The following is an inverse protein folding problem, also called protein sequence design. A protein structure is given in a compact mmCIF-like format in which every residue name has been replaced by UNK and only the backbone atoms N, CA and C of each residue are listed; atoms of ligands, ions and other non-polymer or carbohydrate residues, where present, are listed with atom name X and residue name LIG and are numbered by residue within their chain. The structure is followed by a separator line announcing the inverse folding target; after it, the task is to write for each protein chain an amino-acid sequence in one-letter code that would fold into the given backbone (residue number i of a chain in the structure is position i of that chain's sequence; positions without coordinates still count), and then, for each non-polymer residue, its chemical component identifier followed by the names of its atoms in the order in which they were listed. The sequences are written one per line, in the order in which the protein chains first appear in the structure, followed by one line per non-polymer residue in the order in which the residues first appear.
data_IF_556162689425
#
_entry.id   IF_556162689425
#
_cell.length_a   1.000
_cell.length_b   1.000
_cell.length_c   1.000
_cell.angle_alpha   90.00
_cell.angle_beta   90.00
_cell.angle_gamma   90.00
#
_symmetry.space_group_name_H-M   'P 1'
#
loop_
_entity.id
_entity.type
_entity.pdbx_description
1 polymer ?
#
# COMPACT_ATOMS: atom_id res chain seq x y z
N UNK A 1 16.80 -5.47 14.80
CA UNK A 1 17.21 -5.88 16.59
C UNK A 1 18.32 -5.41 16.62
N UNK A 2 19.14 -4.78 15.87
CA UNK A 2 20.42 -3.74 15.57
C UNK A 2 20.64 -2.90 16.29
N UNK A 3 19.43 -1.88 15.55
CA UNK A 3 18.88 -0.63 16.22
C UNK A 3 18.77 -0.43 18.19
N UNK A 4 18.21 -1.73 18.55
CA UNK A 4 18.08 -1.25 19.80
C UNK A 4 19.65 -2.03 20.70
N UNK A 5 20.09 -3.20 19.91
CA UNK A 5 21.71 -3.51 20.74
C UNK A 5 22.66 -2.40 20.68
N UNK A 6 22.50 -1.46 19.59
CA UNK A 6 23.21 -0.68 19.35
C UNK A 6 23.12 0.68 20.52
N UNK A 7 21.82 1.04 20.61
CA UNK A 7 21.25 2.22 21.78
C UNK A 7 21.57 1.59 22.61
N UNK A 8 21.63 0.19 23.50
CA UNK A 8 21.60 -0.03 24.89
C UNK A 8 22.56 -0.73 25.55
N UNK A 9 23.75 -0.61 24.13
CA UNK A 9 24.82 -0.90 24.49
C UNK A 9 24.80 -3.15 24.65
N UNK A 10 23.94 -3.83 24.85
CA UNK A 10 23.41 -4.69 25.27
C UNK A 10 23.50 -5.89 23.99
N UNK A 11 24.00 -7.36 24.18
CA UNK A 11 23.81 -8.02 23.15
C UNK A 11 22.16 -8.58 22.38
N UNK A 12 22.59 -8.94 21.09
CA UNK A 12 21.57 -9.41 20.42
C UNK A 12 20.81 -10.42 21.57
N UNK A 13 21.69 -11.85 22.05
CA UNK A 13 20.84 -12.86 22.73
C UNK A 13 20.26 -12.04 24.27
N UNK A 14 20.53 -11.23 24.56
CA UNK A 14 19.87 -10.62 25.76
C UNK A 14 18.55 -9.71 25.20
N UNK A 15 18.90 -9.16 24.00
CA UNK A 15 17.56 -8.55 23.97
C UNK A 15 16.19 -9.50 23.32
N UNK A 16 17.15 -10.65 22.76
CA UNK A 16 15.91 -11.50 23.08
C UNK A 16 15.31 -12.66 24.07
N UNK A 17 16.18 -12.68 25.03
CA UNK A 17 15.81 -13.24 25.94
C UNK A 17 15.09 -12.23 27.04
N UNK A 18 14.80 -10.97 26.72
CA UNK A 18 14.32 -10.17 26.91
C UNK A 18 12.65 -10.08 26.55
N UNK A 19 12.97 -9.80 25.58
CA UNK A 19 11.74 -9.63 24.41
C UNK A 19 10.81 -11.05 24.92
N UNK A 20 11.33 -12.49 24.95
CA UNK A 20 10.69 -13.71 25.05
C UNK A 20 9.68 -13.21 26.32
N UNK A 21 10.71 -12.90 27.59
CA UNK A 21 10.23 -12.10 29.28
C UNK A 21 8.77 -11.44 28.91
N UNK A 22 8.46 -10.77 28.28
CA UNK A 22 7.50 -9.91 27.78
C UNK A 22 6.87 -10.38 27.67
N UNK A 23 5.19 -10.38 28.34
CA UNK A 23 3.99 -10.93 28.35
C UNK A 23 3.33 -9.89 27.93
N UNK A 24 2.62 -9.76 26.27
CA UNK A 24 2.17 -8.64 26.19
C UNK A 24 0.33 -8.99 26.69
N UNK A 25 -0.28 -8.46 27.73
CA UNK A 25 -1.97 -8.57 28.40
C UNK A 25 -2.52 -7.09 27.47
N UNK A 26 -3.25 -7.99 26.73
CA UNK A 26 -4.39 -7.00 25.81
C UNK A 26 -5.14 -6.72 26.77
N UNK A 27 -5.46 -5.72 26.96
CA UNK A 27 -6.73 -4.83 27.21
C UNK A 27 -7.97 -4.95 26.53
N UNK A 28 -8.64 -6.46 27.68
CA UNK A 28 -9.67 -6.67 26.23
C UNK A 28 -11.14 -5.60 27.05
N UNK A 29 -10.97 -4.25 27.45
CA UNK A 29 -12.19 -3.59 27.65
C UNK A 29 -11.63 -2.27 26.93
N UNK A 30 -10.45 -2.18 25.75
CA UNK A 30 -10.49 -1.05 25.36
C UNK A 30 -10.26 -1.45 23.36
N UNK A 31 -10.98 -0.98 22.83
CA UNK A 31 -10.87 -0.94 21.69
C UNK A 31 -10.74 0.31 20.36
N UNK A 32 -9.63 0.94 19.96
CA UNK A 32 -9.76 2.50 19.40
C UNK A 32 -11.30 2.58 18.72
N UNK A 33 -11.94 3.83 18.37
CA UNK A 33 -13.06 4.14 17.46
C UNK A 33 -12.79 3.58 16.29
N UNK A 34 -11.07 4.18 16.11
CA UNK A 34 -11.01 3.95 14.46
C UNK A 34 -9.86 2.61 13.88
N UNK A 35 -10.05 1.72 13.61
CA UNK A 35 -8.74 0.99 13.71
C UNK A 35 -8.52 0.74 12.01
N UNK A 36 -6.95 0.19 11.69
CA UNK A 36 -6.79 -0.04 10.81
C UNK A 36 -6.26 -1.50 10.60
N UNK A 37 -6.54 -2.33 9.44
CA UNK A 37 -6.51 -3.56 9.74
C UNK A 37 -5.31 -3.92 8.79
N UNK A 38 -4.32 -5.08 8.61
CA UNK A 38 -3.60 -4.73 7.66
C UNK A 38 -2.63 -6.17 8.11
N UNK A 39 -1.36 -6.59 6.37
CA UNK A 39 -1.05 -7.92 6.40
C UNK A 39 0.67 -7.56 7.06
N UNK A 40 1.12 -8.62 7.58
CA UNK A 40 2.75 -8.50 7.99
C UNK A 40 3.32 -9.68 7.77
N UNK A 41 4.26 -9.30 7.14
CA UNK A 41 5.39 -10.57 6.74
C UNK A 41 6.42 -10.87 7.54
N UNK A 42 6.47 -11.73 8.48
CA UNK A 42 7.64 -11.74 9.42
C UNK A 42 9.05 -12.55 8.60
N UNK A 43 8.31 -13.50 7.75
CA UNK A 43 9.40 -14.56 6.97
C UNK A 43 8.85 -14.75 5.51
N UNK A 44 9.59 -14.71 4.84
CA UNK A 44 8.98 -15.19 3.91
C UNK A 44 8.23 -16.71 3.73
N UNK A 45 6.27 -16.09 3.03
CA UNK A 45 5.43 -17.20 2.67
C UNK A 45 4.54 -17.42 4.13
N UNK A 46 5.10 -16.44 5.36
CA UNK A 46 4.06 -16.46 6.55
C UNK A 46 3.57 -14.94 6.34
N UNK A 47 2.38 -14.63 6.29
CA UNK A 47 1.59 -13.52 6.65
C UNK A 47 1.03 -13.29 7.84
N UNK A 48 0.87 -12.56 8.69
CA UNK A 48 0.26 -12.42 10.21
C UNK A 48 -0.73 -10.85 9.91
N UNK A 49 -1.70 -11.42 10.51
CA UNK A 49 -2.78 -9.91 10.84
C UNK A 49 -1.99 -9.08 11.44
N UNK A 50 -2.18 -7.86 11.33
CA UNK A 50 -2.36 -6.60 12.29
C UNK A 50 -3.42 -5.71 12.26
N UNK A 51 -3.39 -5.18 13.18
CA UNK A 51 -4.31 -4.35 13.89
C UNK A 51 -3.77 -3.08 14.92
N UNK A 52 -3.87 -1.81 14.09
CA UNK A 52 -3.86 -0.77 14.65
C UNK A 52 -4.75 0.49 15.19
N UNK A 53 -4.33 1.14 16.20
CA UNK A 53 -5.46 2.49 15.92
C UNK A 53 -4.66 3.45 15.16
N UNK A 54 -5.97 3.83 14.11
CA UNK A 54 -5.87 4.56 13.07
C UNK A 54 -5.19 6.37 13.57
N UNK A 55 -5.46 6.42 14.69
CA UNK A 55 -5.60 7.96 15.09
C UNK A 55 -4.07 7.96 15.79
N UNK A 56 -3.44 6.81 16.68
CA UNK A 56 -2.59 7.05 17.97
C UNK A 56 -1.42 6.10 17.27
N UNK A 57 -1.63 5.44 15.78
CA UNK A 57 -0.71 4.30 15.39
C UNK A 57 -0.08 3.44 16.12
N UNK A 58 -0.55 3.08 17.29
CA UNK A 58 -0.18 1.88 18.31
C UNK A 58 -0.80 1.08 17.89
N UNK A 59 -0.03 -0.12 17.99
CA UNK A 59 -0.50 -1.46 17.50
C UNK A 59 -1.88 -1.98 18.42
N UNK A 60 -2.68 -2.43 18.07
CA UNK A 60 -3.88 -3.24 18.83
C UNK A 60 -3.68 -4.59 19.10
N UNK A 61 -3.17 -5.38 18.40
CA UNK A 61 -2.80 -6.56 18.71
C UNK A 61 -2.52 -7.53 16.94
N UNK A 62 -1.13 -8.15 17.18
CA UNK A 62 -0.74 -8.71 15.87
C UNK A 62 -0.86 -10.26 16.54
N UNK A 63 -1.49 -11.20 15.33
CA UNK A 63 -1.54 -12.69 15.25
C UNK A 63 -0.99 -13.02 14.05
N UNK A 64 -1.02 -14.48 14.85
CA UNK A 64 0.36 -15.70 13.85
C UNK A 64 -1.03 -16.12 13.32
N UNK A 65 -0.69 -15.48 11.84
CA UNK A 65 -1.69 -15.92 10.44
C UNK A 65 -2.71 -14.99 10.58
N UNK A 66 -3.53 -15.57 9.43
CA UNK A 66 -4.63 -14.21 8.47
C UNK A 66 -5.71 -14.64 8.64
N UNK A 67 -5.73 -15.60 9.06
CA UNK A 67 -7.27 -16.61 8.44
C UNK A 67 -8.56 -15.98 9.19
N UNK A 68 -9.74 -16.23 9.11
CA UNK A 68 -10.82 -15.73 9.26
C UNK A 68 -11.48 -16.09 11.20
N UNK A 69 -10.95 -17.41 11.17
CA UNK A 69 -10.92 -17.93 11.97
C UNK A 69 -10.08 -17.30 13.02
N UNK A 70 -9.23 -17.03 13.11
CA UNK A 70 -8.08 -16.43 13.89
C UNK A 70 -8.26 -14.89 14.26
N UNK A 71 -8.92 -14.46 13.16
CA UNK A 71 -9.22 -12.65 13.37
C UNK A 71 -10.37 -12.65 14.43
N UNK A 72 -11.08 -13.70 14.07
CA UNK A 72 -12.55 -13.83 14.55
C UNK A 72 -12.65 -14.27 16.20
N UNK A 73 -11.59 -15.27 16.59
CA UNK A 73 -11.33 -15.65 17.30
C UNK A 73 -11.21 -15.02 18.33
N UNK A 74 -9.88 -13.76 18.23
CA UNK A 74 -9.11 -12.88 19.09
C UNK A 74 -9.81 -11.48 18.96
N UNK A 75 -11.18 -11.27 18.20
CA UNK A 75 -12.04 -10.11 18.85
C UNK A 75 -13.37 -10.75 19.08
N UNK A 76 -13.26 -11.77 19.29
CA UNK A 76 -14.36 -12.49 20.06
C UNK A 76 -14.37 -12.17 21.76
N UNK A 77 -13.13 -12.34 22.04
CA UNK A 77 -12.73 -11.78 23.37
C UNK A 77 -13.05 -10.50 23.81
N UNK A 78 -12.99 -9.91 23.39
CA UNK A 78 -13.70 -8.42 23.36
C UNK A 78 -15.17 -8.14 23.77
N UNK A 79 -15.59 -7.92 24.65
CA UNK A 79 -17.33 -8.13 24.71
C UNK A 79 -18.25 -7.27 23.68
N UNK A 80 -19.00 -7.83 23.55
CA UNK A 80 -20.00 -6.61 22.24
C UNK A 80 -19.75 -5.26 22.80
N UNK A 81 -20.40 -4.80 23.86
CA UNK A 81 -20.05 -3.75 24.07
C UNK A 81 -18.92 -2.85 23.67
N UNK A 82 -17.92 -3.31 23.87
CA UNK A 82 -16.71 -3.07 23.50
C UNK A 82 -16.24 -2.43 21.70
N UNK A 83 -16.45 -3.45 21.26
CA UNK A 83 -16.93 -4.06 20.22
C UNK A 83 -17.87 -3.01 19.40
N UNK A 84 -19.04 -2.06 19.51
CA UNK A 84 -19.94 -1.95 19.39
C UNK A 84 -19.36 -0.10 19.89
N UNK A 85 -18.20 0.38 19.89
CA UNK A 85 -17.52 1.33 20.30
C UNK A 85 -16.85 1.65 18.37
N UNK A 86 -16.35 0.67 18.00
CA UNK A 86 -15.56 1.30 17.06
C UNK A 86 -16.78 1.92 16.10
N UNK A 87 -16.29 2.78 15.35
CA UNK A 87 -16.48 3.38 14.80
C UNK A 87 -16.44 3.40 12.82
N UNK A 88 -15.36 2.93 12.81
CA UNK A 88 -14.71 3.04 11.61
C UNK A 88 -13.17 1.85 11.35
N UNK A 89 -13.51 0.90 11.06
CA UNK A 89 -12.34 -0.09 10.02
C UNK A 89 -11.66 0.27 8.98
N UNK A 90 -10.64 0.85 8.72
CA UNK A 90 -10.10 0.88 7.26
C UNK A 90 -9.34 -0.54 7.28
N UNK A 91 -9.65 -1.30 5.74
CA UNK A 91 -9.04 -2.31 5.81
C UNK A 91 -8.34 -2.79 3.97
N UNK A 92 -7.27 -3.45 4.10
CA UNK A 92 -6.94 -3.68 2.61
C UNK A 92 -8.51 -4.00 1.53
N UNK A 93 -8.10 -4.34 0.44
CA UNK A 93 -9.14 -5.07 -0.32
C UNK A 93 -9.26 -6.57 -0.84
N UNK A 94 -8.67 -6.87 0.31
CA UNK A 94 -9.14 -8.38 0.71
C UNK A 94 -10.24 -8.37 1.70
N UNK A 95 -11.11 -9.42 0.49
CA UNK A 95 -12.59 -9.39 0.11
C UNK A 95 -12.62 -10.33 2.29
N UNK A 96 -12.45 -11.53 2.39
CA UNK A 96 -12.41 -12.07 3.57
C UNK A 96 -12.19 -11.22 4.57
N UNK A 97 -11.62 -10.40 4.63
CA UNK A 97 -11.79 -9.22 5.72
C UNK A 97 -12.63 -8.43 6.28
N UNK A 98 -13.08 -7.87 4.78
CA UNK A 98 -14.52 -7.43 4.93
C UNK A 98 -15.92 -7.90 5.36
N UNK A 99 -16.01 -9.17 5.39
CA UNK A 99 -16.67 -10.27 5.57
C UNK A 99 -16.97 -10.08 7.08
N UNK A 100 -15.66 -10.54 7.55
CA UNK A 100 -15.58 -10.53 9.28
C UNK A 100 -15.82 -9.24 9.81
N UNK A 101 -15.10 -8.14 9.32
CA UNK A 101 -15.11 -6.86 10.08
C UNK A 101 -16.65 -6.74 10.25
N UNK A 102 -17.60 -6.34 9.29
CA UNK A 102 -18.79 -6.51 9.15
C UNK A 102 -19.55 -7.67 10.10
N UNK A 103 -19.53 -8.90 10.28
CA UNK A 103 -19.61 -9.58 11.23
C UNK A 103 -19.93 -9.29 12.75
N UNK A 104 -18.02 -8.87 13.10
CA UNK A 104 -17.52 -8.56 14.14
C UNK A 104 -17.76 -7.43 15.14
N UNK A 105 -18.04 -6.37 13.92
CA UNK A 105 -18.35 -4.71 14.62
C UNK A 105 -19.42 -4.18 13.36
N UNK A 106 -20.35 -4.72 13.70
CA UNK A 106 -21.85 -3.94 13.16
C UNK A 106 -22.19 -2.88 13.40
N UNK A 107 -21.38 -1.92 14.07
CA UNK A 107 -21.99 -0.24 14.27
C UNK A 107 -20.53 0.29 13.32
N UNK A 108 -19.36 -0.79 12.46
CA UNK A 108 -18.59 0.34 11.79
C UNK A 108 -19.01 0.44 10.45
N UNK A 109 -18.20 1.67 9.94
CA UNK A 109 -17.70 1.66 8.98
C UNK A 109 -16.49 1.39 8.41
N UNK A 110 -16.61 0.17 7.31
CA UNK A 110 -15.87 -0.26 6.71
C UNK A 110 -15.12 0.59 5.15
N UNK A 111 -13.79 0.90 5.63
CA UNK A 111 -13.79 2.20 4.64
C UNK A 111 -12.20 0.90 3.73
N UNK A 112 -12.11 0.48 2.21
CA UNK A 112 -11.05 0.59 1.72
C UNK A 112 -10.23 1.41 1.88
N UNK A 113 -8.61 1.15 1.94
CA UNK A 113 -7.57 1.87 2.49
C UNK A 113 -6.84 2.14 0.75
N UNK A 114 -7.54 3.42 0.78
CA UNK A 114 -6.42 4.14 -0.44
C UNK A 114 -5.44 4.07 -1.56
N UNK A 115 -4.52 3.53 -0.49
CA UNK A 115 -2.94 3.22 -0.61
C UNK A 115 -2.98 1.76 -1.38
N UNK A 116 -3.54 0.80 -0.87
CA UNK A 116 -3.70 -0.20 -1.51
C UNK A 116 -4.56 0.05 -3.02
N UNK A 117 -5.71 0.71 -3.36
CA UNK A 117 -6.02 1.15 -4.40
C UNK A 117 -5.36 1.12 -5.74
N UNK A 118 -4.38 2.99 -5.09
CA UNK A 118 -3.15 3.23 -5.90
C UNK A 118 -2.55 2.27 -6.43
N UNK A 119 -1.67 1.44 -5.40
CA UNK A 119 -1.15 0.38 -5.75
C UNK A 119 -1.24 -0.70 -7.00
N UNK A 120 -2.77 -0.67 -6.88
CA UNK A 120 -3.21 -1.53 -7.71
C UNK A 120 -3.74 -0.77 -9.19
N UNK A 121 -4.16 0.48 -9.00
CA UNK A 121 -4.00 1.42 -10.38
C UNK A 121 -2.33 1.52 -10.96
N UNK A 122 -1.51 1.52 -10.23
CA UNK A 122 -0.32 1.11 -10.61
C UNK A 122 0.13 0.68 -11.25
N UNK A 123 -0.21 -0.57 -10.71
CA UNK A 123 0.28 -2.35 -11.77
C UNK A 123 -0.35 -2.32 -12.66
N UNK A 124 -1.65 -1.93 -12.64
CA UNK A 124 -3.09 -1.94 -14.05
C UNK A 124 -2.10 -0.88 -15.07
N UNK A 125 -1.52 0.19 -14.73
CA UNK A 125 -0.86 0.95 -15.66
C UNK A 125 0.48 0.39 -15.99
N UNK A 126 1.21 0.10 -15.32
CA UNK A 126 2.18 -0.83 -15.69
C UNK A 126 2.44 -1.98 -16.86
N UNK A 127 1.32 -2.79 -16.34
CA UNK A 127 0.83 -3.79 -17.33
C UNK A 127 0.70 -2.91 -18.73
N UNK A 128 -0.47 -2.17 -18.80
CA UNK A 128 -0.28 -1.70 -19.93
C UNK A 128 1.00 -1.21 -20.59
N UNK A 129 1.65 -0.40 -19.84
CA UNK A 129 2.56 0.12 -20.71
C UNK A 129 3.84 -0.91 -21.11
N UNK A 130 3.94 -2.48 -20.77
CA UNK A 130 4.67 -3.23 -20.82
C UNK A 130 3.57 -3.99 -22.34
N UNK A 131 3.07 -4.15 -22.15
CA UNK A 131 2.33 -4.63 -23.39
C UNK A 131 2.20 -3.58 -25.03
N UNK A 132 2.06 -2.38 -24.41
CA UNK A 132 2.29 -1.35 -25.49
C UNK A 132 3.82 -1.21 -26.05
N UNK A 133 4.72 -1.39 -24.87
CA UNK A 133 6.18 -1.32 -25.32
C UNK A 133 6.39 -2.45 -26.03
N UNK A 134 5.88 -4.01 -26.00
CA UNK A 134 6.20 -4.66 -26.14
C UNK A 134 5.61 -5.09 -27.94
N UNK A 135 5.01 -4.23 -28.39
CA UNK A 135 4.65 -3.80 -29.57
C UNK A 135 5.74 -3.38 -30.71
N UNK A 136 6.95 -2.64 -29.82
CA UNK A 136 7.82 -2.22 -30.76
C UNK A 136 8.89 -2.92 -30.78
N UNK A 137 9.71 -2.80 -31.48
CA UNK A 137 10.87 -3.56 -32.01
C UNK A 137 11.79 -3.04 -30.55
N UNK A 138 12.68 -3.83 -30.12
CA UNK A 138 13.37 -3.75 -28.77
C UNK A 138 14.49 -2.91 -29.34
N UNK A 139 14.94 -2.70 -30.84
CA UNK A 139 16.12 -1.62 -31.49
C UNK A 139 15.36 -0.24 -31.04
N UNK A 140 13.85 -0.28 -31.51
CA UNK A 140 13.16 0.99 -31.89
C UNK A 140 13.22 2.10 -30.58
N UNK A 141 13.20 3.05 -31.19
CA UNK A 141 13.39 4.77 -29.98
C UNK A 141 12.44 4.59 -29.19
N UNK A 142 11.15 4.18 -29.66
CA UNK A 142 10.10 3.98 -28.98
C UNK A 142 10.21 2.69 -27.24
N UNK A 143 10.57 1.71 -27.95
CA UNK A 143 10.81 1.07 -27.16
C UNK A 143 11.61 1.07 -25.84
N UNK A 144 13.13 1.80 -26.06
CA UNK A 144 14.03 2.69 -25.37
C UNK A 144 13.35 3.44 -24.52
N UNK A 145 12.16 4.76 -25.37
CA UNK A 145 12.15 5.73 -24.17
C UNK A 145 10.92 4.97 -23.70
N UNK A 146 10.23 4.12 -23.51
CA UNK A 146 9.16 3.51 -22.84
C UNK A 146 9.61 2.96 -21.84
N UNK A 147 10.58 2.10 -21.74
CA UNK A 147 11.58 1.26 -21.01
C UNK A 147 12.20 2.18 -20.18
N UNK A 148 12.71 3.06 -20.64
CA UNK A 148 13.53 4.21 -19.50
C UNK A 148 12.94 5.20 -18.67
N UNK A 149 11.55 5.64 -19.44
CA UNK A 149 10.67 6.61 -18.94
C UNK A 149 9.64 6.30 -18.29
N UNK A 150 9.10 5.15 -18.25
CA UNK A 150 7.91 4.35 -17.55
C UNK A 150 7.07 5.23 -16.21
N UNK A 151 8.08 5.47 -15.53
CA UNK A 151 7.68 6.07 -14.41
C UNK A 151 7.23 7.27 -14.10
N UNK A 152 7.79 8.08 -15.70
CA UNK A 152 6.61 9.48 -15.95
C UNK A 152 5.18 9.16 -16.04
N UNK A 153 4.96 8.20 -16.50
CA UNK A 153 3.26 7.48 -16.60
C UNK A 153 2.80 7.47 -15.69
N UNK A 154 3.27 6.55 -14.65
CA UNK A 154 3.07 6.56 -13.67
C UNK A 154 2.56 7.95 -12.04
N UNK A 155 3.14 8.74 -12.22
CA UNK A 155 3.10 9.92 -11.78
C UNK A 155 2.31 11.19 -11.55
N UNK A 156 1.86 11.17 -11.13
CA UNK A 156 0.72 12.34 -11.17
C UNK A 156 1.07 13.72 -11.78
N UNK A 157 0.43 13.66 -12.49
CA UNK A 157 0.73 15.09 -14.00
C UNK A 157 1.09 16.39 -13.30
N UNK A 158 0.78 17.06 -12.38
CA UNK A 158 0.20 17.72 -11.13
C UNK A 158 1.87 17.87 -10.52
N UNK A 159 2.48 16.94 -10.16
CA UNK A 159 3.48 17.00 -9.72
C UNK A 159 5.20 17.04 -10.53
N UNK A 160 4.77 16.93 -12.23
CA UNK A 160 6.01 16.64 -12.99
C UNK A 160 6.57 17.90 -12.90
N UNK A 161 8.14 17.80 -12.75
CA UNK A 161 9.20 19.04 -12.97
C UNK A 161 9.26 19.67 -14.37
N UNK A 162 8.42 21.21 -14.15
CA UNK A 162 9.27 22.12 -15.72
C UNK A 162 10.58 22.18 -15.37
N UNK A 163 11.44 21.52 -15.12
CA UNK A 163 13.15 21.80 -14.85
C UNK A 163 13.50 20.90 -16.56
N UNK A 164 13.91 21.60 -17.50
CA UNK A 164 14.70 20.90 -18.32
C UNK A 164 16.34 20.35 -18.14
N UNK A 165 16.25 18.92 -18.40
CA UNK A 165 17.45 18.46 -18.08
C UNK A 165 17.45 17.81 -20.06
N UNK A 166 18.86 17.28 -20.19
CA UNK A 166 19.14 16.25 -20.92
C UNK A 166 18.79 15.21 -21.03
N UNK A 167 17.83 14.65 -21.87
CA UNK A 167 17.14 13.60 -21.81
C UNK A 167 18.38 12.53 -23.01
N UNK A 168 19.19 11.48 -23.03
CA UNK A 168 20.12 10.83 -23.81
C UNK A 168 18.92 9.92 -25.03
N UNK A 169 18.02 9.88 -24.26
CA UNK A 169 17.24 8.76 -25.85
C UNK A 169 16.41 9.57 -26.63
N UNK A 170 16.14 11.25 -26.19
CA UNK A 170 15.77 12.40 -27.15
C UNK A 170 16.80 12.96 -27.77
N UNK A 171 18.13 12.64 -27.38
CA UNK A 171 19.28 13.56 -27.93
C UNK A 171 18.74 15.53 -27.68
N UNK A 172 18.29 15.56 -26.72
CA UNK A 172 17.48 16.99 -26.57
C UNK A 172 17.25 17.34 -24.62
N UNK A 173 17.34 18.62 -24.51
CA UNK A 173 16.57 19.35 -23.23
C UNK A 173 15.25 19.32 -23.09
N UNK A 174 14.65 18.00 -22.45
CA UNK A 174 12.95 18.06 -22.42
C UNK A 174 12.82 18.72 -20.65
N UNK A 175 11.30 19.01 -20.09
CA UNK A 175 11.09 18.57 -19.26
C UNK A 175 10.35 17.47 -19.04
N UNK A 176 9.78 16.89 -17.82
CA UNK A 176 8.97 15.40 -17.73
C UNK A 176 7.74 15.81 -18.65
N UNK A 177 7.68 17.23 -18.44
CA UNK A 177 6.03 17.00 -19.25
C UNK A 177 5.99 16.26 -21.01
N UNK A 178 7.20 17.36 -21.25
CA UNK A 178 7.62 16.53 -22.95
C UNK A 178 7.97 15.76 -22.82
N UNK A 179 8.47 15.18 -22.12
CA UNK A 179 8.84 13.68 -22.35
C UNK A 179 8.19 12.44 -22.48
N UNK A 180 7.32 13.19 -21.16
CA UNK A 180 5.48 12.28 -20.98
C UNK A 180 4.72 12.48 -22.36
N UNK A 181 4.42 13.85 -23.07
CA UNK A 181 3.78 14.04 -23.93
C UNK A 181 4.27 12.88 -25.17
N UNK A 182 5.71 12.63 -25.59
CA UNK A 182 6.51 12.36 -26.42
C UNK A 182 6.34 10.54 -25.74
N UNK A 183 6.15 10.11 -25.15
CA UNK A 183 5.80 8.64 -24.58
C UNK A 183 4.27 8.39 -24.74
N UNK A 184 3.42 9.28 -24.57
CA UNK A 184 1.76 9.31 -25.01
C UNK A 184 1.59 9.18 -25.95
N UNK A 185 2.79 9.67 -27.69
CA UNK A 185 2.40 10.48 -29.03
C UNK A 185 2.59 9.27 -29.77
N UNK A 186 3.26 7.95 -28.35
CA UNK A 186 3.64 6.32 -29.54
C UNK A 186 2.48 5.91 -29.83
N UNK A 187 1.32 5.91 -28.73
CA UNK A 187 0.19 4.98 -28.64
C UNK A 187 -1.25 5.62 -28.38
N UNK A 188 -2.10 5.81 -28.85
CA UNK A 188 -3.47 6.16 -28.70
C UNK A 188 -3.92 5.29 -27.56
N UNK A 189 -3.95 4.34 -27.68
CA UNK A 189 -4.27 3.38 -26.79
C UNK A 189 -3.39 3.60 -25.38
N UNK A 190 -2.09 3.72 -25.09
CA UNK A 190 -1.31 4.45 -23.85
C UNK A 190 -2.01 5.40 -23.37
N UNK A 191 -2.10 6.50 -24.39
CA UNK A 191 -3.25 7.95 -24.24
C UNK A 191 -4.09 8.23 -23.20
N UNK A 192 -5.04 6.83 -23.91
CA UNK A 192 -6.25 7.02 -23.12
C UNK A 192 -6.25 6.23 -21.54
N UNK A 193 -5.49 4.81 -22.01
CA UNK A 193 -4.97 4.55 -20.16
C UNK A 193 -4.49 5.67 -19.58
N UNK A 194 -3.53 6.33 -20.00
CA UNK A 194 -2.93 7.39 -19.23
C UNK A 194 -3.96 8.31 -18.86
N UNK A 195 -4.68 8.94 -19.25
CA UNK A 195 -6.16 9.82 -18.92
C UNK A 195 -6.62 9.10 -17.54
N UNK A 196 -7.58 7.96 -17.90
CA UNK A 196 -8.37 7.08 -17.11
C UNK A 196 -7.47 7.07 -15.81
N UNK A 197 -6.33 6.49 -15.52
CA UNK A 197 -5.79 6.40 -14.63
C UNK A 197 -5.41 7.48 -13.83
N UNK A 198 -4.74 8.93 -14.60
CA UNK A 198 -4.63 10.19 -14.06
C UNK A 198 -5.78 10.49 -13.37
N UNK A 199 -7.41 10.70 -13.78
CA UNK A 199 -8.34 11.17 -13.48
C UNK A 199 -8.88 9.80 -11.97
N UNK A 200 -8.93 8.79 -12.03
CA UNK A 200 -8.43 8.00 -10.75
C UNK A 200 -7.70 8.42 -9.94
N UNK A 201 -6.43 8.46 -10.27
CA UNK A 201 -5.62 8.94 -9.07
C UNK A 201 -5.81 10.01 -8.59
N UNK A 202 -6.42 11.12 -9.39
CA UNK A 202 -6.81 12.44 -9.08
C UNK A 202 -7.60 12.24 -7.79
N UNK A 203 -8.73 11.26 -7.91
CA UNK A 203 -9.51 10.84 -7.12
C UNK A 203 -9.50 10.51 -6.03
N UNK A 204 -8.60 9.71 -6.12
CA UNK A 204 -8.25 8.49 -4.60
C UNK A 204 -7.11 9.73 -4.06
N UNK A 205 -6.53 10.69 -3.89
CA UNK A 205 -5.72 11.58 -3.71
C UNK A 205 -5.91 13.37 -3.47
N UNK A 206 -7.24 13.48 -3.79
CA UNK A 206 -7.86 14.39 -2.92
C UNK A 206 -8.23 14.10 -1.32
N UNK A 207 -8.20 14.91 -0.79
CA UNK A 207 -8.63 14.79 0.42
C UNK A 207 -10.04 15.46 0.96
#
# INVERSE_FOLDING_TARGET
MTAITETLSVSTSTVIRKLKEFEFKSDLNHLPEHMSWDEYSFKKGKMSFIAHDYDTRKIVSILDGRTQATIRNHFLRYSRQVRCRVKVITIDMFSPYYDIARKLFSNSKIILDCFHIVQHLNRAMNRVCIQIMNQFDRRSHEYKALKRYWKLIQQDSRKLSDKRFYQPTFRSHLTNKEVLEKLLSYSQELRQHYNLYQLLLFHFQEK
#
